data_IF_516092678685
#
_entry.id   IF_516092678685
#
_cell.length_a   1.000
_cell.length_b   1.000
_cell.length_c   1.000
_cell.angle_alpha   90.00
_cell.angle_beta   90.00
_cell.angle_gamma   90.00
#
_symmetry.space_group_name_H-M   'P 1'
#
loop_
_entity.id
_entity.type
_entity.pdbx_description
1 polymer ?
#
# COMPACT_ATOMS: atom_id res chain seq x y z
N UNK A 1 -12.56 5.56 9.24
CA UNK A 1 -12.61 4.47 8.77
C UNK A 1 -12.34 4.73 7.20
N UNK A 2 -13.51 5.54 6.86
CA UNK A 2 -13.88 6.11 5.19
C UNK A 2 -12.66 6.50 4.97
N UNK A 3 -11.85 7.46 5.42
CA UNK A 3 -10.32 8.08 5.15
C UNK A 3 -9.28 6.77 4.46
N UNK A 4 -9.49 5.91 5.46
CA UNK A 4 -8.40 4.97 5.31
C UNK A 4 -9.21 3.95 3.85
N UNK A 5 -10.60 3.92 3.64
CA UNK A 5 -11.01 3.93 2.70
C UNK A 5 -10.61 4.06 1.29
N UNK A 6 -10.36 5.41 1.64
CA UNK A 6 -10.21 6.12 0.17
C UNK A 6 -8.93 5.79 0.41
N UNK A 7 -7.99 5.98 0.75
CA UNK A 7 -6.68 5.80 0.65
C UNK A 7 -6.27 4.34 0.24
N UNK A 8 -7.18 3.17 0.64
CA UNK A 8 -7.25 1.94 0.28
C UNK A 8 -7.30 2.09 -1.69
N UNK A 9 -8.58 2.52 -2.10
CA UNK A 9 -8.72 2.81 -3.16
C UNK A 9 -7.93 3.57 -3.97
N UNK A 10 -7.15 4.39 -3.50
CA UNK A 10 -5.79 4.62 -4.69
C UNK A 10 -4.54 4.23 -4.42
N UNK A 11 -4.41 3.60 -3.42
CA UNK A 11 -3.28 2.36 -3.53
C UNK A 11 -3.48 1.42 -4.51
N UNK A 12 -5.02 1.15 -4.57
CA UNK A 12 -5.00 -0.16 -5.29
C UNK A 12 -5.47 0.17 -7.04
N UNK A 13 -5.81 1.54 -7.08
CA UNK A 13 -5.79 1.95 -8.13
C UNK A 13 -4.45 2.24 -8.92
N UNK A 14 -3.54 2.75 -8.24
CA UNK A 14 -2.02 2.73 -8.58
C UNK A 14 -1.29 1.62 -8.38
N UNK A 15 -1.54 0.84 -8.19
CA UNK A 15 -1.15 -0.66 -8.27
C UNK A 15 -1.39 -1.24 -9.65
N UNK A 16 -2.70 -1.40 -9.52
CA UNK A 16 -3.48 -1.87 -11.11
C UNK A 16 -2.48 -1.25 -12.42
N UNK A 17 -2.92 0.56 -12.18
CA UNK A 17 -2.24 1.14 -13.36
C UNK A 17 -0.51 0.74 -13.55
N UNK A 18 0.13 0.26 -12.46
CA UNK A 18 1.45 0.27 -12.66
C UNK A 18 1.58 -1.75 -12.94
N UNK A 19 0.57 -2.05 -13.49
CA UNK A 19 0.53 -3.60 -13.48
C UNK A 19 1.03 -4.35 -12.68
N UNK A 20 0.97 -4.04 -11.68
CA UNK A 20 0.86 -5.44 -10.34
C UNK A 20 0.12 -6.22 -10.39
N UNK A 21 0.24 -7.70 -10.02
CA UNK A 21 -0.44 -8.53 -10.05
C UNK A 21 -1.92 -8.79 -8.91
N UNK A 22 -1.26 -8.18 -7.79
CA UNK A 22 -2.13 -8.43 -6.95
C UNK A 22 -1.70 -6.83 -5.58
N UNK A 23 -2.54 -7.14 -4.50
CA UNK A 23 -1.63 -6.64 -3.51
C UNK A 23 -2.22 -7.38 -1.72
N UNK A 24 -1.35 -6.68 -0.87
CA UNK A 24 -1.46 -7.44 -0.11
C UNK A 24 -1.55 -6.80 1.05
N UNK A 25 -2.78 -6.67 1.66
CA UNK A 25 -2.76 -5.20 2.76
C UNK A 25 -3.03 -6.19 4.16
N UNK A 26 -2.63 -5.41 5.35
CA UNK A 26 -2.12 -5.53 6.60
C UNK A 26 -2.91 -4.82 7.10
N UNK A 27 -3.35 -5.09 8.18
CA UNK A 27 -3.79 -6.43 9.14
C UNK A 27 -5.18 -6.79 8.62
N UNK A 28 -5.64 -8.25 8.70
CA UNK A 28 -7.27 -8.90 8.61
C UNK A 28 -7.44 -7.86 9.85
N UNK A 29 -7.32 -8.06 10.86
CA UNK A 29 -8.73 -7.97 12.19
C UNK A 29 -7.96 -6.82 12.94
N UNK A 30 -8.83 -5.96 13.41
CA UNK A 30 -8.60 -5.44 14.71
C UNK A 30 -8.05 -5.98 16.13
N UNK A 31 -7.06 -5.37 16.90
CA UNK A 31 -7.13 -5.96 18.27
C UNK A 31 -7.85 -6.10 18.91
N UNK A 32 -8.62 -6.98 19.67
CA UNK A 32 -9.50 -6.59 20.69
C UNK A 32 -9.15 -5.95 21.78
N UNK A 33 -10.12 -4.88 22.56
CA UNK A 33 -10.12 -3.66 23.26
C UNK A 33 -8.92 -4.21 24.99
N UNK A 34 -9.52 -5.79 25.08
CA UNK A 34 -8.76 -6.57 26.18
C UNK A 34 -7.43 -6.51 26.36
N UNK A 35 -6.56 -6.57 25.27
CA UNK A 35 -4.94 -6.64 24.97
C UNK A 35 -4.12 -4.94 24.58
N UNK A 36 -5.31 -3.90 25.01
CA UNK A 36 -4.76 -2.84 24.23
C UNK A 36 -4.24 -2.26 25.24
N UNK A 37 -3.87 -2.18 26.17
CA UNK A 37 -2.97 -2.20 27.24
C UNK A 37 -1.75 -2.99 27.97
N UNK A 38 -1.51 -3.84 26.47
CA UNK A 38 -0.21 -4.93 26.50
C UNK A 38 0.68 -4.75 25.65
N UNK A 39 1.76 -4.64 25.88
CA UNK A 39 3.35 -4.36 24.57
C UNK A 39 2.63 -5.21 23.43
N UNK A 40 2.68 -4.89 22.17
CA UNK A 40 3.23 -3.14 21.41
C UNK A 40 1.78 -2.18 21.38
N UNK A 41 0.70 -3.02 21.83
CA UNK A 41 -0.81 -2.30 21.86
C UNK A 41 -0.37 -0.76 22.75
N UNK A 42 -0.19 -0.93 23.64
CA UNK A 42 0.06 0.10 25.08
C UNK A 42 0.76 1.28 24.26
N UNK A 43 1.44 1.42 23.52
CA UNK A 43 2.00 2.54 22.91
C UNK A 43 2.07 2.37 21.17
N UNK A 44 1.41 1.34 20.41
CA UNK A 44 1.58 1.30 18.73
C UNK A 44 -0.19 1.69 19.16
N UNK A 45 -0.71 2.73 19.38
CA UNK A 45 -2.48 2.87 19.19
C UNK A 45 -2.73 2.85 17.99
N UNK A 46 -1.90 2.87 16.68
CA UNK A 46 -2.74 2.92 15.73
C UNK A 46 -2.88 1.20 14.89
N UNK A 47 -1.97 0.65 15.61
CA UNK A 47 -2.14 -1.33 15.41
C UNK A 47 -3.40 -1.55 16.03
N UNK A 48 -4.09 -0.58 16.67
CA UNK A 48 -5.12 -0.95 17.29
C UNK A 48 -6.67 -1.20 16.71
N UNK A 49 -6.15 -0.43 15.41
CA UNK A 49 -7.19 0.15 14.74
C UNK A 49 -6.97 -0.30 13.09
N UNK A 50 -6.43 -0.74 12.42
CA UNK A 50 -5.65 -1.03 11.21
C UNK A 50 -6.06 -2.21 10.61
N UNK A 51 -7.03 -3.08 11.22
CA UNK A 51 -7.26 -4.46 10.74
C UNK A 51 -9.10 -3.57 9.29
N UNK A 52 -8.72 -4.58 8.57
CA UNK A 52 -9.66 -4.33 7.60
C UNK A 52 -11.01 -5.06 7.86
N UNK A 53 -10.84 -5.71 9.60
CA UNK A 53 -12.32 -6.30 9.76
C UNK A 53 -12.29 -5.43 11.47
N UNK A 54 -13.15 -5.32 12.05
CA UNK A 54 -13.06 -4.48 13.43
C UNK A 54 -13.34 -5.88 14.53
N UNK A 55 -13.02 -5.65 15.74
CA UNK A 55 -13.00 -6.43 16.55
C UNK A 55 -13.97 -7.78 17.03
N UNK A 56 -14.78 -7.30 16.60
CA UNK A 56 -16.40 -8.27 16.43
C UNK A 56 -16.17 -8.51 15.30
N UNK A 57 -15.84 -8.72 13.98
CA UNK A 57 -15.74 -9.71 13.27
C UNK A 57 -16.51 -8.39 11.94
N UNK A 58 -17.62 -7.64 12.23
CA UNK A 58 -17.80 -6.45 11.47
C UNK A 58 -16.75 -5.87 10.63
N UNK A 59 -17.23 -6.14 9.13
CA UNK A 59 -16.21 -5.80 7.83
C UNK A 59 -15.87 -4.26 7.96
N UNK A 60 -15.18 -3.51 7.70
CA UNK A 60 -15.00 -2.26 8.00
C UNK A 60 -14.94 -1.42 6.00
N UNK A 61 -15.11 -0.11 5.90
CA UNK A 61 -15.53 0.05 4.59
C UNK A 61 -14.11 -0.13 3.79
N UNK A 62 -13.17 -0.28 3.83
CA UNK A 62 -12.08 -0.81 2.69
C UNK A 62 -12.09 -1.91 2.37
N UNK A 63 -13.02 -2.71 3.03
CA UNK A 63 -13.46 -3.98 2.24
C UNK A 63 -14.17 -4.10 1.43
N UNK A 64 -15.45 -3.14 1.37
CA UNK A 64 -16.03 -3.12 0.20
C UNK A 64 -15.42 -2.30 -1.35
N UNK A 65 -14.28 -1.20 -0.86
CA UNK A 65 -13.02 -0.91 -2.18
C UNK A 65 -12.67 -2.31 -2.35
N UNK A 66 -11.85 -3.38 -1.92
CA UNK A 66 -10.85 -4.58 -2.03
C UNK A 66 -12.22 -5.20 -3.45
N UNK A 67 -13.60 -5.57 -2.52
CA UNK A 67 -14.72 -6.62 -3.20
C UNK A 67 -14.60 -5.90 -5.19
N UNK A 68 -14.34 -4.38 -5.19
CA UNK A 68 -15.09 -3.74 -6.00
C UNK A 68 -14.19 -4.13 -7.25
N UNK A 69 -12.51 -4.21 -6.60
CA UNK A 69 -11.53 -4.75 -7.60
C UNK A 69 -11.23 -6.33 -8.08
N UNK A 70 -11.70 -6.96 -7.47
CA UNK A 70 -11.85 -8.42 -8.00
C UNK A 70 -11.86 -9.39 -8.92
N UNK A 71 -12.61 -8.44 -9.64
CA UNK A 71 -12.79 -9.12 -11.36
C UNK A 71 -11.78 -8.27 -12.21
N UNK A 72 -11.06 -7.22 -12.05
CA UNK A 72 -10.37 -6.32 -13.02
C UNK A 72 -9.48 -6.92 -14.28
N UNK A 73 -9.58 -6.64 -15.30
CA UNK A 73 -8.73 -7.08 -16.41
C UNK A 73 -7.13 -6.28 -16.02
N UNK A 74 -6.35 -7.42 -15.95
CA UNK A 74 -4.68 -7.02 -15.57
C UNK A 74 -4.49 -6.06 -16.53
N UNK A 75 -3.53 -5.34 -16.06
CA UNK A 75 -2.97 -3.95 -16.73
C UNK A 75 -1.45 -5.03 -17.67
N UNK A 76 -0.78 -4.77 -18.35
CA UNK A 76 0.13 -5.04 -18.91
C UNK A 76 1.61 -3.75 -17.71
N UNK A 77 2.56 -4.43 -17.24
CA UNK A 77 3.43 -3.55 -16.72
C UNK A 77 3.87 -2.47 -17.13
N UNK A 78 4.46 -1.01 -16.99
CA UNK A 78 4.70 -0.05 -17.75
C UNK A 78 6.48 -0.42 -17.35
N UNK A 79 7.13 0.08 -18.78
CA UNK A 79 8.23 0.51 -18.26
C UNK A 79 8.94 1.53 -16.94
N UNK A 80 9.69 0.79 -16.85
CA UNK A 80 10.44 1.85 -15.03
C UNK A 80 11.36 2.71 -15.47
N UNK A 81 11.49 3.79 -16.53
CA UNK A 81 12.84 4.61 -16.59
C UNK A 81 13.15 4.93 -15.28
N UNK A 82 12.75 5.33 -14.20
CA UNK A 82 13.72 5.79 -13.15
C UNK A 82 14.31 4.71 -12.54
N UNK A 83 14.05 3.48 -12.55
CA UNK A 83 15.20 2.40 -12.26
C UNK A 83 16.33 2.57 -13.33
N UNK A 84 17.64 3.09 -13.19
CA UNK A 84 18.45 3.30 -14.00
C UNK A 84 19.82 2.61 -13.31
N UNK A 85 19.38 1.42 -12.90
CA UNK A 85 20.50 0.49 -12.03
C UNK A 85 20.59 -1.08 -12.12
N UNK A 86 21.14 -1.66 -12.13
CA UNK A 86 21.06 -3.18 -12.14
C UNK A 86 20.58 -3.53 -10.80
N UNK A 87 20.20 -4.89 -10.54
CA UNK A 87 19.86 -5.82 -9.02
C UNK A 87 21.14 -5.63 -8.40
N UNK A 88 22.68 -5.92 -9.10
CA UNK A 88 23.71 -6.12 -8.03
C UNK A 88 23.83 -4.99 -7.22
N UNK A 89 23.91 -3.52 -8.49
CA UNK A 89 23.95 -2.33 -7.75
C UNK A 89 23.17 -1.61 -6.65
N UNK A 90 22.15 -2.13 -6.62
CA UNK A 90 21.11 -1.84 -5.88
C UNK A 90 21.61 -2.32 -4.24
N UNK A 91 21.70 -4.10 -4.66
CA UNK A 91 22.08 -4.44 -3.33
C UNK A 91 23.70 -4.31 -2.44
N UNK A 92 23.85 -3.67 -2.96
CA UNK A 92 25.41 -3.47 -2.90
C UNK A 92 25.45 -2.10 -1.58
N UNK A 93 24.56 -1.22 -2.11
CA UNK A 93 23.90 0.03 -1.01
C UNK A 93 22.75 0.61 -0.77
N UNK A 94 21.82 -0.83 -0.75
CA UNK A 94 20.56 0.02 -0.45
C UNK A 94 19.75 1.28 0.15
N UNK A 95 20.56 1.35 1.06
CA UNK A 95 20.35 2.54 2.15
C UNK A 95 20.65 4.12 0.96
N UNK A 96 21.21 3.74 0.12
CA UNK A 96 21.69 5.07 -0.51
C UNK A 96 20.73 4.99 -2.35
N UNK A 97 20.60 3.99 -2.41
CA UNK A 97 20.05 3.42 -3.92
C UNK A 97 18.49 3.74 -3.52
N UNK A 98 17.80 3.31 -2.66
CA UNK A 98 16.59 3.68 -2.20
C UNK A 98 16.29 4.94 -2.45
N UNK A 99 16.77 5.95 -1.75
CA UNK A 99 16.22 7.44 -1.59
C UNK A 99 16.83 7.68 -3.13
N UNK A 100 17.78 7.61 -3.66
CA UNK A 100 17.78 7.90 -4.54
C UNK A 100 16.62 7.70 -6.07
N UNK A 101 16.53 6.28 -6.39
CA UNK A 101 15.62 5.94 -7.34
C UNK A 101 13.78 6.38 -6.58
N UNK A 102 13.85 7.05 -5.27
CA UNK A 102 12.46 7.33 -5.22
C UNK A 102 12.06 8.52 -5.40
N UNK A 103 13.70 9.75 -5.58
CA UNK A 103 13.55 11.17 -5.71
C UNK A 103 13.35 10.92 -7.45
N UNK A 104 14.01 9.99 -8.27
CA UNK A 104 13.53 9.87 -9.47
C UNK A 104 12.27 9.35 -10.05
N UNK A 105 11.40 8.58 -9.13
CA UNK A 105 10.21 8.21 -9.43
C UNK A 105 9.38 9.37 -9.02
N UNK A 106 9.62 9.96 -8.11
CA UNK A 106 8.90 11.36 -7.84
C UNK A 106 9.42 12.06 -9.24
N UNK A 107 10.11 12.78 -9.36
CA UNK A 107 10.84 13.56 -10.52
C UNK A 107 9.63 13.13 -12.10
N UNK A 108 9.75 11.96 -12.69
CA UNK A 108 9.62 10.83 -13.41
C UNK A 108 7.71 11.23 -13.42
N UNK A 109 7.13 11.05 -12.24
CA UNK A 109 5.64 11.42 -12.50
C UNK A 109 4.64 12.67 -12.30
N UNK A 110 6.06 13.90 -11.41
CA UNK A 110 5.51 15.02 -12.32
C UNK A 110 5.29 15.65 -13.21
N UNK A 111 6.71 14.91 -14.44
CA UNK A 111 6.77 15.45 -15.75
C UNK A 111 5.55 14.49 -16.69
N UNK A 112 4.98 13.25 -15.94
CA UNK A 112 3.40 12.50 -16.15
C UNK A 112 2.03 13.40 -15.85
N UNK A 113 1.64 14.44 -16.10
CA UNK A 113 0.51 15.03 -15.60
C UNK A 113 -0.71 14.02 -15.87
N UNK A 114 -0.77 13.06 -16.66
CA UNK A 114 -1.85 12.34 -17.15
C UNK A 114 -1.85 10.53 -16.04
N UNK A 115 -2.19 10.60 -15.24
CA UNK A 115 -2.65 9.37 -14.89
C UNK A 115 -3.63 9.56 -13.13
N UNK A 116 -4.32 10.37 -13.24
CA UNK A 116 -5.85 10.31 -12.50
C UNK A 116 -6.91 9.89 -12.99
#
# INVERSE_FOLDING_TARGET
EEEAAAYTGRCLEALHGAGCTGAMLWCYSDYVPGIWSEPPLDVAIHERSFGLWRSDGSPKPAVEIIKGFGNRVRRQPSEHPWIDIEPEQFWAAPAVALPRLYNRFRAARDLSPSMQ
#
